data_IF_252963964441
#
_entry.id   IF_252963964441
#
_cell.length_a   1.000
_cell.length_b   1.000
_cell.length_c   1.000
_cell.angle_alpha   90.00
_cell.angle_beta   90.00
_cell.angle_gamma   90.00
#
_symmetry.space_group_name_H-M   'P 1'
#
loop_
_entity.id
_entity.type
_entity.pdbx_description
1 polymer ?
#
# COMPACT_ATOMS: atom_id res chain seq x y z
N UNK A 1 -39.56 25.99 19.31
CA UNK A 1 -40.33 24.79 19.50
C UNK A 1 -39.90 23.95 18.53
N UNK A 2 -40.51 24.10 17.60
CA UNK A 2 -40.19 23.12 16.11
C UNK A 2 -38.98 23.12 15.63
N UNK A 3 -37.87 23.36 15.85
CA UNK A 3 -36.60 22.48 15.41
C UNK A 3 -36.10 21.76 16.65
N UNK A 4 -36.22 21.80 17.68
CA UNK A 4 -36.40 20.37 18.72
C UNK A 4 -37.07 19.42 18.81
N UNK A 5 -38.25 19.13 17.94
CA UNK A 5 -39.16 17.86 17.00
C UNK A 5 -38.70 17.58 16.25
N UNK A 6 -37.87 18.19 15.41
CA UNK A 6 -37.08 17.59 14.55
C UNK A 6 -35.65 17.12 14.45
N UNK A 7 -35.12 17.04 15.61
CA UNK A 7 -33.88 16.65 16.13
C UNK A 7 -34.42 15.32 16.89
N UNK A 8 -35.09 15.39 17.66
CA UNK A 8 -35.67 14.18 18.11
C UNK A 8 -36.23 13.21 17.41
N UNK A 9 -36.59 13.13 16.34
CA UNK A 9 -37.30 12.51 15.11
C UNK A 9 -36.22 11.95 14.32
N UNK A 10 -35.13 12.90 14.19
CA UNK A 10 -33.53 12.65 13.37
C UNK A 10 -32.72 11.10 14.47
N UNK A 11 -33.23 11.59 15.75
CA UNK A 11 -32.54 10.89 16.82
C UNK A 11 -33.37 9.32 17.04
N UNK A 12 -34.73 9.18 16.96
CA UNK A 12 -35.31 8.29 16.82
C UNK A 12 -34.82 7.48 15.57
N UNK A 13 -34.98 8.01 14.35
CA UNK A 13 -34.72 7.22 12.98
C UNK A 13 -32.97 6.25 12.96
N UNK A 14 -31.93 7.30 13.65
CA UNK A 14 -31.16 6.75 14.03
C UNK A 14 -30.80 5.69 14.79
N UNK A 15 -31.74 5.19 16.06
CA UNK A 15 -32.07 4.49 16.67
C UNK A 15 -32.48 2.96 16.10
N UNK A 16 -33.50 3.27 15.36
CA UNK A 16 -34.32 2.04 14.59
C UNK A 16 -33.50 2.03 13.57
N UNK A 17 -32.22 2.31 13.03
CA UNK A 17 -30.89 2.16 11.94
C UNK A 17 -30.22 1.23 12.44
N UNK A 18 -30.11 1.20 13.65
CA UNK A 18 -29.19 0.68 14.58
C UNK A 18 -29.60 -1.10 14.95
N UNK A 19 -31.20 -0.97 15.60
CA UNK A 19 -31.85 -1.71 16.25
C UNK A 19 -31.83 -2.93 14.90
N UNK A 20 -31.71 -2.75 13.77
CA UNK A 20 -31.90 -3.61 12.98
C UNK A 20 -30.66 -4.39 12.18
N UNK A 21 -29.16 -3.87 12.71
CA UNK A 21 -28.09 -4.46 12.22
C UNK A 21 -27.57 -5.05 13.24
N UNK A 22 -28.72 -5.87 14.13
CA UNK A 22 -27.80 -7.11 14.58
C UNK A 22 -27.65 -8.29 13.54
N UNK A 23 -27.37 -8.14 12.62
CA UNK A 23 -27.00 -9.21 11.97
C UNK A 23 -25.86 -9.73 13.04
N UNK A 24 -25.89 -11.00 13.93
CA UNK A 24 -25.17 -11.96 14.09
C UNK A 24 -24.54 -11.84 12.64
N UNK A 25 -23.41 -11.87 12.67
CA UNK A 25 -22.84 -12.47 10.93
C UNK A 25 -22.71 -13.60 11.26
N UNK A 26 -23.69 -14.66 10.71
CA UNK A 26 -24.06 -15.88 10.14
C UNK A 26 -22.47 -16.40 9.74
N UNK A 27 -21.99 -17.23 10.79
CA UNK A 27 -20.64 -17.75 11.10
C UNK A 27 -20.67 -19.00 9.88
N UNK A 28 -21.02 -19.09 9.26
CA UNK A 28 -21.15 -19.91 7.82
C UNK A 28 -19.99 -19.87 7.25
N UNK A 29 -18.72 -21.12 6.93
CA UNK A 29 -17.92 -20.73 6.30
C UNK A 29 -17.87 -20.20 5.35
N UNK A 30 -16.93 -19.48 4.82
CA UNK A 30 -16.38 -18.24 3.63
C UNK A 30 -16.77 -19.52 2.09
N UNK A 31 -17.35 -18.69 1.15
CA UNK A 31 -17.24 -19.88 -0.05
C UNK A 31 -16.53 -19.93 -0.59
N UNK A 32 -16.27 -21.58 -0.79
CA UNK A 32 -14.56 -21.89 -0.71
C UNK A 32 -14.76 -22.25 -2.65
N UNK A 33 -16.46 -22.39 -3.19
CA UNK A 33 -16.49 -22.06 -5.32
C UNK A 33 -16.83 -20.50 -5.03
N UNK A 34 -15.86 -19.53 -5.68
CA UNK A 34 -16.50 -18.31 -6.36
C UNK A 34 -16.85 -18.55 -7.58
N UNK A 35 -18.28 -18.35 -8.10
CA UNK A 35 -18.13 -18.97 -9.42
C UNK A 35 -17.99 -17.34 -10.68
N UNK A 36 -16.41 -17.42 -10.89
CA UNK A 36 -15.71 -16.45 -11.91
C UNK A 36 -15.68 -17.24 -13.16
N UNK A 37 -16.66 -17.55 -13.76
CA UNK A 37 -16.87 -18.56 -14.80
C UNK A 37 -17.54 -17.91 -15.84
N UNK A 38 -18.04 -16.78 -15.61
CA UNK A 38 -19.20 -15.82 -16.02
C UNK A 38 -18.65 -14.39 -16.24
N UNK A 39 -17.64 -14.48 -15.66
CA UNK A 39 -16.94 -12.82 -15.55
C UNK A 39 -16.09 -12.50 -16.68
N UNK A 40 -16.34 -11.47 -17.48
CA UNK A 40 -15.33 -11.30 -18.57
C UNK A 40 -15.19 -9.68 -18.63
N UNK A 41 -14.88 -9.04 -19.95
CA UNK A 41 -14.43 -7.35 -20.16
C UNK A 41 -15.65 -6.94 -19.73
N UNK A 42 -16.53 -7.38 -20.47
CA UNK A 42 -18.41 -6.67 -20.76
C UNK A 42 -18.91 -6.96 -19.23
N UNK A 43 -18.03 -7.47 -17.95
CA UNK A 43 -18.89 -7.73 -16.95
C UNK A 43 -18.58 -5.54 -16.16
N UNK A 44 -17.76 -5.16 -16.68
CA UNK A 44 -16.92 -4.06 -16.04
C UNK A 44 -17.20 -2.81 -16.72
N UNK A 45 -17.28 -1.51 -16.02
CA UNK A 45 -17.57 -0.66 -16.98
C UNK A 45 -16.84 -0.16 -17.79
N UNK A 46 -17.09 0.10 -19.56
CA UNK A 46 -16.97 0.86 -20.44
C UNK A 46 -15.29 1.98 -19.97
N UNK A 47 -14.46 1.69 -20.19
CA UNK A 47 -12.76 2.19 -19.67
C UNK A 47 -12.62 1.63 -18.73
N UNK A 48 -13.05 0.53 -17.97
CA UNK A 48 -12.29 0.24 -16.65
C UNK A 48 -10.95 -0.72 -17.05
N UNK A 49 -9.62 -0.14 -16.53
CA UNK A 49 -8.50 -0.73 -16.91
C UNK A 49 -7.91 -1.70 -16.12
N UNK A 50 -7.57 -2.97 -16.87
CA UNK A 50 -6.77 -4.24 -16.38
C UNK A 50 -5.58 -3.94 -16.61
N UNK A 51 -4.61 -4.01 -15.68
CA UNK A 51 -2.81 -4.08 -15.24
C UNK A 51 -2.36 -4.50 -14.60
N UNK A 52 -0.72 -4.85 -14.78
CA UNK A 52 -0.22 -5.53 -13.76
C UNK A 52 0.44 -4.38 -13.27
N UNK A 53 1.60 -4.97 -12.32
CA UNK A 53 2.06 -4.21 -10.85
C UNK A 53 3.43 -4.61 -10.50
N UNK A 54 4.63 -4.13 -10.56
CA UNK A 54 6.08 -4.20 -9.69
C UNK A 54 6.34 -3.01 -9.37
N UNK A 55 7.54 -3.51 -8.55
CA UNK A 55 8.68 -2.62 -7.66
C UNK A 55 9.71 -2.57 -7.99
N UNK A 56 10.72 -1.60 -8.61
CA UNK A 56 11.91 -1.74 -9.46
C UNK A 56 13.15 -2.84 -8.75
N UNK A 57 13.19 -2.64 -8.12
CA UNK A 57 14.24 -3.11 -6.78
C UNK A 57 13.69 -4.92 -7.18
N UNK A 58 12.80 -4.79 -6.82
CA UNK A 58 11.69 -6.15 -7.15
C UNK A 58 12.02 -7.03 -8.62
N UNK A 59 12.23 -6.76 -9.63
CA UNK A 59 11.88 -6.78 -10.99
C UNK A 59 13.26 -6.66 -12.32
N UNK A 60 13.74 -4.88 -11.60
CA UNK A 60 14.57 -4.32 -12.90
C UNK A 60 16.10 -5.57 -12.73
N UNK A 61 16.73 -5.58 -11.61
CA UNK A 61 18.23 -6.10 -11.57
C UNK A 61 19.04 -5.23 -11.74
N UNK A 62 20.28 -5.59 -12.67
CA UNK A 62 21.46 -4.85 -12.83
C UNK A 62 21.76 -3.35 -12.00
N UNK A 63 22.10 -4.39 -10.79
CA UNK A 63 22.05 -3.59 -9.62
C UNK A 63 23.45 -2.67 -9.98
N UNK A 64 24.32 -2.75 -10.02
CA UNK A 64 25.27 -2.11 -10.45
C UNK A 64 25.68 -1.54 -11.94
N UNK A 65 24.86 -1.36 -12.81
CA UNK A 65 24.81 -1.26 -13.96
C UNK A 65 24.42 0.57 -14.42
N UNK A 66 24.51 0.69 -15.58
CA UNK A 66 24.33 2.43 -16.01
C UNK A 66 24.48 3.51 -14.85
N UNK A 67 25.42 3.11 -14.05
CA UNK A 67 25.70 4.55 -13.37
C UNK A 67 24.88 4.51 -12.13
N UNK A 68 23.96 3.45 -11.69
CA UNK A 68 23.10 3.19 -10.45
C UNK A 68 23.79 3.36 -9.62
N UNK A 69 23.53 3.82 -8.34
CA UNK A 69 23.79 3.96 -6.88
C UNK A 69 23.00 2.51 -6.20
N UNK A 70 23.89 2.14 -4.96
CA UNK A 70 22.80 1.01 -4.14
C UNK A 70 21.91 1.69 -3.26
N UNK A 71 20.63 1.29 -3.01
CA UNK A 71 19.44 1.57 -2.36
C UNK A 71 19.87 0.63 -1.15
N UNK A 72 18.82 1.06 0.09
CA UNK A 72 18.88 0.80 1.44
C UNK A 72 18.74 -1.27 1.18
N UNK A 73 17.86 -1.37 0.07
CA UNK A 73 17.76 -3.33 -0.33
C UNK A 73 19.24 -3.36 -0.51
N UNK A 74 20.02 -3.18 -1.83
CA UNK A 74 21.29 -3.44 -1.98
C UNK A 74 22.05 -3.78 -0.93
N UNK A 75 22.64 -3.00 0.18
CA UNK A 75 23.00 -3.02 1.32
C UNK A 75 22.58 -3.94 2.52
N UNK A 76 21.55 -3.71 2.47
CA UNK A 76 21.02 -4.77 3.75
C UNK A 76 20.96 -6.52 3.23
N UNK A 77 21.03 -6.70 2.11
CA UNK A 77 20.81 -7.84 1.36
C UNK A 77 22.08 -8.68 0.97
N UNK A 78 23.16 -7.82 0.66
CA UNK A 78 24.43 -8.12 0.48
C UNK A 78 24.89 -7.75 2.03
N UNK A 79 24.64 -7.36 3.14
CA UNK A 79 25.19 -7.54 4.37
C UNK A 79 24.70 -8.60 5.31
N UNK A 80 23.35 -8.46 5.03
CA UNK A 80 22.44 -9.21 5.99
C UNK A 80 22.11 -10.43 5.46
N UNK A 81 22.60 -11.48 4.45
CA UNK A 81 21.89 -12.43 3.43
C UNK A 81 20.75 -13.60 4.24
N UNK A 82 21.69 -14.09 5.55
CA UNK A 82 20.63 -14.38 6.51
C UNK A 82 19.32 -14.28 6.83
N UNK A 83 18.73 -12.84 7.08
CA UNK A 83 17.70 -12.28 6.89
C UNK A 83 17.05 -12.45 5.63
N UNK A 84 17.46 -13.06 4.41
CA UNK A 84 16.42 -13.78 3.12
C UNK A 84 16.28 -15.18 3.86
N UNK A 85 15.17 -15.32 3.14
CA UNK A 85 15.33 -16.82 3.72
C UNK A 85 15.36 -17.83 2.70
N UNK A 86 15.75 -17.71 1.58
CA UNK A 86 16.89 -18.12 0.65
C UNK A 86 18.26 -17.73 0.36
N UNK A 87 18.80 -16.52 0.74
CA UNK A 87 19.75 -15.72 1.12
C UNK A 87 19.83 -15.16 -0.31
N UNK A 88 19.11 -14.92 -1.03
CA UNK A 88 19.05 -14.50 -2.70
C UNK A 88 18.75 -12.85 -2.20
N UNK A 89 18.94 -12.07 -3.30
CA UNK A 89 19.11 -10.66 -3.58
C UNK A 89 18.56 -10.10 -4.79
N UNK A 90 18.53 -8.65 -4.76
CA UNK A 90 18.14 -7.92 -6.24
C UNK A 90 19.08 -7.97 -6.99
N UNK A 91 20.19 -8.51 -6.87
CA UNK A 91 21.43 -8.01 -8.04
C UNK A 91 20.65 -8.47 -9.42
N UNK A 92 20.44 -9.44 -9.80
CA UNK A 92 19.71 -9.98 -11.43
C UNK A 92 18.24 -9.32 -11.30
N UNK A 93 17.71 -10.31 -10.47
CA UNK A 93 16.15 -10.81 -10.36
C UNK A 93 15.20 -11.38 -11.93
N UNK A 94 14.35 -10.62 -12.32
CA UNK A 94 14.26 -11.23 -13.82
C UNK A 94 14.87 -10.55 -14.85
N UNK A 95 15.83 -9.53 -14.82
CA UNK A 95 16.85 -8.81 -15.41
C UNK A 95 15.68 -7.86 -16.56
N UNK A 96 14.68 -7.32 -15.69
CA UNK A 96 13.68 -6.21 -16.96
C UNK A 96 14.75 -5.12 -17.40
N UNK A 97 15.67 -4.93 -16.24
CA UNK A 97 16.37 -3.61 -17.29
C UNK A 97 17.19 -4.07 -18.49
N UNK A 98 17.25 -5.29 -18.93
CA UNK A 98 17.56 -5.66 -20.43
C UNK A 98 16.48 -6.02 -20.90
N UNK A 99 15.37 -6.73 -20.84
CA UNK A 99 14.31 -7.15 -21.12
C UNK A 99 13.37 -6.53 -21.28
N UNK A 100 12.93 -5.52 -20.93
CA UNK A 100 11.48 -4.86 -20.55
C UNK A 100 10.87 -4.75 -22.14
N UNK A 101 11.76 -5.39 -23.20
CA UNK A 101 10.95 -5.38 -24.70
C UNK A 101 9.96 -5.98 -24.67
N UNK A 102 10.68 -7.21 -23.96
CA UNK A 102 10.60 -8.59 -23.98
C UNK A 102 8.93 -8.77 -22.91
N UNK A 103 9.50 -8.20 -21.68
CA UNK A 103 8.30 -8.07 -20.89
C UNK A 103 7.23 -7.11 -21.15
N UNK A 104 7.21 -6.22 -21.83
CA UNK A 104 6.15 -5.56 -22.48
C UNK A 104 5.37 -6.13 -23.57
N UNK A 105 5.88 -6.64 -24.73
CA UNK A 105 5.57 -8.02 -25.69
C UNK A 105 4.69 -9.01 -25.38
N UNK A 106 4.86 -9.43 -24.03
CA UNK A 106 4.15 -10.58 -22.83
C UNK A 106 2.93 -10.04 -22.47
N UNK A 107 3.18 -8.96 -21.76
CA UNK A 107 1.87 -7.87 -21.11
C UNK A 107 1.08 -7.82 -22.14
N UNK A 108 1.36 -6.91 -23.52
CA UNK A 108 0.28 -7.13 -24.58
C UNK A 108 -0.07 -8.57 -25.38
N UNK A 109 0.63 -9.15 -25.17
CA UNK A 109 -0.33 -10.35 -25.65
C UNK A 109 -1.24 -11.16 -24.92
N UNK A 110 -0.75 -10.74 -23.66
CA UNK A 110 -1.70 -11.33 -22.32
C UNK A 110 -3.10 -10.40 -22.30
N UNK A 111 -3.09 -9.53 -23.39
CA UNK A 111 -4.12 -8.51 -23.23
C UNK A 111 -4.04 -6.96 -22.20
N UNK A 112 -3.43 -6.89 -21.49
CA UNK A 112 -3.23 -5.79 -20.04
C UNK A 112 -3.37 -4.50 -21.09
N UNK A 113 -4.24 -4.19 -20.29
CA UNK A 113 -4.27 -2.27 -20.89
C UNK A 113 -3.46 -1.69 -20.12
N UNK A 114 -2.56 -1.62 -18.98
CA UNK A 114 -1.65 -0.45 -18.12
C UNK A 114 -0.49 -1.68 -17.61
N UNK A 115 0.46 -0.87 -17.36
CA UNK A 115 1.65 -1.38 -16.30
C UNK A 115 1.90 -0.58 -15.20
N UNK A 116 1.71 -0.63 -14.34
CA UNK A 116 1.87 -0.07 -12.96
C UNK A 116 4.04 -0.46 -12.45
N UNK A 117 4.21 0.99 -12.90
CA UNK A 117 5.66 0.63 -12.53
C UNK A 117 6.61 1.29 -11.40
N UNK A 118 7.65 1.13 -10.88
CA UNK A 118 8.34 2.53 -9.87
C UNK A 118 9.60 2.67 -10.77
N UNK A 119 9.60 4.04 -10.33
CA UNK A 119 11.32 4.49 -10.44
C UNK A 119 11.96 4.47 -9.55
N UNK A 120 13.36 3.47 -10.03
CA UNK A 120 14.61 3.55 -8.38
C UNK A 120 15.21 4.76 -8.56
N UNK A 121 14.70 5.79 -7.26
CA UNK A 121 15.18 6.50 -6.73
C UNK A 121 17.01 6.86 -7.03
N UNK A 122 17.92 5.58 -6.53
CA UNK A 122 19.74 5.16 -6.73
C UNK A 122 19.65 5.38 -7.78
N UNK A 123 18.66 4.69 -9.08
CA UNK A 123 19.15 4.98 -10.61
C UNK A 123 19.33 5.93 -11.13
N UNK A 124 18.06 6.55 -11.17
CA UNK A 124 18.03 8.15 -11.27
C UNK A 124 18.60 9.45 -10.77
N UNK A 125 18.72 8.97 -9.41
CA UNK A 125 19.95 10.23 -8.68
C UNK A 125 21.10 9.20 -7.55
N UNK A 126 22.06 8.36 -7.90
CA UNK A 126 22.72 7.71 -7.71
C UNK A 126 23.48 8.21 -6.47
N UNK A 127 23.53 9.00 -6.13
CA UNK A 127 23.93 10.44 -4.83
C UNK A 127 22.58 10.88 -3.94
N UNK A 128 21.10 10.27 -4.80
CA UNK A 128 19.93 10.30 -3.55
C UNK A 128 19.40 12.08 -3.77
N UNK A 129 20.30 13.31 -4.42
CA UNK A 129 19.37 14.26 -4.43
C UNK A 129 20.55 15.27 -5.72
N UNK A 130 19.66 15.83 -6.19
CA UNK A 130 19.90 16.28 -7.64
C UNK A 130 21.46 17.30 -7.31
N UNK A 131 21.64 17.85 -6.24
CA UNK A 131 23.16 18.42 -6.23
C UNK A 131 24.03 17.34 -6.64
N UNK A 132 24.17 16.14 -5.91
CA UNK A 132 24.93 14.57 -6.40
C UNK A 132 25.02 14.42 -7.75
N UNK A 133 23.89 15.10 -8.94
CA UNK A 133 24.17 14.73 -10.30
C UNK A 133 22.94 13.94 -10.59
N UNK A 134 22.77 14.10 -11.58
CA UNK A 134 21.55 13.23 -12.27
C UNK A 134 21.88 12.05 -13.13
N UNK A 135 21.97 10.73 -12.86
CA UNK A 135 21.99 10.10 -14.24
C UNK A 135 21.32 9.54 -15.68
N UNK A 136 22.37 10.06 -16.17
CA UNK A 136 21.21 10.53 -17.98
C UNK A 136 21.27 8.64 -18.16
N UNK A 137 21.68 7.95 -18.12
CA UNK A 137 21.56 6.39 -18.32
C UNK A 137 20.21 6.24 -17.71
N UNK A 138 20.14 6.08 -16.48
CA UNK A 138 18.85 6.03 -15.55
C UNK A 138 17.64 6.80 -16.56
N UNK A 139 18.16 7.77 -16.72
CA UNK A 139 16.85 8.55 -17.66
C UNK A 139 16.58 7.91 -18.68
N UNK A 140 17.16 7.47 -19.60
CA UNK A 140 17.30 6.95 -20.56
C UNK A 140 16.61 5.45 -20.93
N UNK A 141 17.26 4.57 -19.93
CA UNK A 141 15.90 3.44 -19.95
C UNK A 141 14.58 3.64 -19.25
N UNK A 142 14.14 4.71 -18.40
CA UNK A 142 13.00 4.74 -18.13
C UNK A 142 11.78 5.10 -19.33
N UNK A 143 12.58 6.24 -20.05
CA UNK A 143 12.04 7.01 -21.18
C UNK A 143 11.92 5.82 -22.26
N UNK A 144 13.01 4.92 -22.69
CA UNK A 144 12.65 3.45 -23.38
C UNK A 144 11.06 2.60 -22.90
N UNK A 145 11.45 1.96 -21.56
CA UNK A 145 10.36 1.58 -21.34
C UNK A 145 9.07 2.35 -21.41
N UNK A 146 8.76 3.60 -21.26
CA UNK A 146 7.76 4.42 -21.41
C UNK A 146 6.91 4.24 -22.65
N UNK A 147 8.26 4.79 -23.50
CA UNK A 147 8.12 4.48 -25.09
C UNK A 147 7.44 3.27 -25.48
N UNK A 148 8.16 1.64 -25.13
CA UNK A 148 7.91 1.00 -25.45
C UNK A 148 6.74 0.58 -25.14
N UNK A 149 6.04 0.64 -23.71
CA UNK A 149 4.66 0.47 -23.24
C UNK A 149 3.84 1.32 -24.02
N UNK A 150 3.87 2.60 -24.14
CA UNK A 150 2.99 3.44 -25.00
C UNK A 150 3.10 2.84 -26.85
N UNK A 151 3.60 2.45 -27.50
CA UNK A 151 3.40 1.94 -28.96
C UNK A 151 3.20 0.69 -28.46
N UNK A 152 3.10 -0.28 -27.85
CA UNK A 152 2.52 -1.35 -27.68
C UNK A 152 0.73 -1.44 -26.77
N UNK A 153 -0.01 0.12 -26.52
CA UNK A 153 -0.76 0.05 -26.19
C UNK A 153 -1.16 0.10 -24.72
N UNK A 154 -0.27 0.05 -24.03
CA UNK A 154 -0.06 -0.20 -22.19
C UNK A 154 0.10 1.67 -21.87
N UNK A 155 -1.08 1.43 -20.94
CA UNK A 155 -0.94 3.04 -20.01
C UNK A 155 0.33 2.93 -19.20
N UNK A 156 1.51 3.78 -18.67
CA UNK A 156 2.11 3.78 -17.82
C UNK A 156 1.55 4.15 -16.58
N UNK A 157 1.96 3.46 -15.36
CA UNK A 157 1.79 3.82 -14.00
C UNK A 157 2.52 3.93 -13.34
N UNK A 158 2.87 5.44 -12.94
CA UNK A 158 4.32 5.45 -12.50
C UNK A 158 4.22 5.60 -10.75
N UNK A 159 4.95 4.90 -10.12
CA UNK A 159 5.04 4.94 -8.67
C UNK A 159 6.25 5.80 -8.10
N UNK A 160 6.82 6.50 -7.56
CA UNK A 160 7.92 7.69 -7.41
C UNK A 160 8.89 6.96 -6.44
N UNK A 161 8.31 6.33 -5.57
CA UNK A 161 8.86 5.50 -4.38
C UNK A 161 8.41 4.25 -4.29
N UNK A 162 9.08 2.92 -3.71
CA UNK A 162 8.67 1.77 -3.86
C UNK A 162 10.09 0.99 -2.80
N UNK A 163 9.87 1.40 -1.85
CA UNK A 163 10.96 1.19 -0.80
C UNK A 163 12.68 1.15 -1.45
N UNK A 164 12.84 1.53 -2.15
CA UNK A 164 14.18 1.45 -2.54
C UNK A 164 14.79 2.67 -2.50
N UNK A 165 15.08 3.65 -1.19
CA UNK A 165 15.73 4.51 -0.77
C UNK A 165 17.12 4.42 -1.15
N UNK A 166 17.60 5.43 -1.37
CA UNK A 166 19.25 5.58 -1.71
C UNK A 166 19.99 5.27 -0.44
N UNK A 167 21.09 4.38 -0.28
CA UNK A 167 22.13 4.08 0.73
C UNK A 167 22.38 5.52 1.30
N UNK A 168 22.81 6.41 0.58
CA UNK A 168 23.29 7.56 0.51
C UNK A 168 22.81 8.63 1.93
N UNK A 169 21.44 8.51 1.65
CA UNK A 169 20.38 9.64 2.78
C UNK A 169 20.10 8.72 3.22
N UNK A 170 20.35 7.11 3.76
CA UNK A 170 20.25 6.57 4.85
C UNK A 170 21.52 6.67 5.44
N UNK A 171 22.59 6.69 5.07
CA UNK A 171 24.09 6.93 5.67
C UNK A 171 23.99 8.14 6.33
N UNK A 172 23.63 9.69 4.99
CA UNK A 172 23.85 10.89 5.43
C UNK A 172 23.35 11.62 6.92
N UNK A 173 22.01 10.87 6.97
CA UNK A 173 20.99 11.76 7.53
C UNK A 173 20.21 10.49 8.45
N UNK A 174 20.17 9.07 8.16
CA UNK A 174 19.01 8.41 8.31
C UNK A 174 17.85 7.86 7.66
N UNK A 175 18.05 8.33 6.57
CA UNK A 175 16.65 8.42 5.71
C UNK A 175 15.57 9.07 6.22
N UNK A 176 14.72 8.04 6.40
CA UNK A 176 13.02 8.61 6.08
C UNK A 176 12.69 9.05 7.92
N UNK A 177 13.72 8.53 9.00
CA UNK A 177 13.49 9.30 10.16
C UNK A 177 13.72 10.75 10.58
N UNK A 178 14.68 11.04 9.36
CA UNK A 178 15.59 12.46 9.38
C UNK A 178 14.00 12.88 8.63
N UNK A 179 13.74 14.69 9.08
CA UNK A 179 12.87 15.43 8.91
C UNK A 179 13.08 16.20 7.41
N UNK A 180 14.62 15.97 6.95
CA UNK A 180 14.80 15.85 5.14
C UNK A 180 14.35 15.07 4.17
N UNK A 181 13.64 13.90 5.02
CA UNK A 181 12.78 13.16 3.76
C UNK A 181 10.90 13.18 4.77
N UNK A 182 10.20 13.86 3.84
CA UNK A 182 8.74 13.97 4.61
C UNK A 182 7.77 13.10 3.86
N UNK A 183 7.45 12.08 4.78
CA UNK A 183 5.92 11.57 3.87
C UNK A 183 4.75 12.15 5.20
N UNK A 184 4.04 11.96 4.38
CA UNK A 184 2.51 12.61 5.66
C UNK A 184 1.37 11.61 5.06
N UNK A 185 0.67 10.86 5.85
CA UNK A 185 -0.77 10.65 6.23
C UNK A 185 -1.15 11.40 6.50
N UNK A 186 -1.85 12.36 6.78
CA UNK A 186 -3.80 12.36 5.97
C UNK A 186 -4.22 13.12 5.12
N UNK A 187 -3.97 12.69 3.93
CA UNK A 187 -4.49 13.23 2.68
C UNK A 187 -5.56 13.89 2.88
N UNK A 188 -6.89 13.85 3.62
CA UNK A 188 -8.53 14.23 3.40
C UNK A 188 -8.31 15.43 4.60
N UNK A 189 -7.89 14.77 6.29
CA UNK A 189 -8.65 15.44 7.25
C UNK A 189 -7.20 16.75 7.31
N UNK A 190 -5.85 16.21 7.09
CA UNK A 190 -4.41 17.22 7.22
C UNK A 190 -4.57 16.98 8.51
N UNK A 191 -5.25 15.99 9.45
CA UNK A 191 -4.29 15.47 10.95
C UNK A 191 -4.49 14.61 10.73
N UNK A 192 -4.15 13.38 11.47
CA UNK A 192 -3.96 12.16 11.85
C UNK A 192 -4.91 11.14 12.67
N UNK A 193 -5.25 10.35 11.93
CA UNK A 193 -6.68 10.08 12.44
C UNK A 193 -6.61 10.02 14.35
N UNK A 194 -8.09 10.49 14.56
CA UNK A 194 -8.60 10.88 16.19
C UNK A 194 -7.45 9.75 17.49
N UNK A 195 -7.97 8.40 16.91
CA UNK A 195 -7.18 7.11 17.50
C UNK A 195 -6.04 6.93 17.66
N UNK A 196 -5.12 7.57 16.55
CA UNK A 196 -4.09 7.22 16.57
C UNK A 196 -3.35 8.74 17.28
N UNK A 197 -3.76 10.30 17.64
CA UNK A 197 -3.70 11.12 18.50
C UNK A 197 -3.22 10.68 20.02
N UNK A 198 -4.98 9.84 20.31
CA UNK A 198 -4.97 9.83 21.68
C UNK A 198 -4.11 8.12 21.61
N UNK A 199 -3.25 7.46 21.09
CA UNK A 199 -2.84 6.44 21.74
C UNK A 199 -0.93 6.76 21.62
N UNK A 200 -0.92 7.42 20.61
CA UNK A 200 0.59 7.35 19.97
C UNK A 200 0.78 9.04 20.86
N UNK A 201 0.14 9.54 21.32
CA UNK A 201 0.34 10.80 22.32
C UNK A 201 1.35 12.04 21.48
N UNK A 202 2.37 11.87 22.37
CA UNK A 202 3.64 13.16 21.88
C UNK A 202 4.70 12.43 21.40
N UNK A 203 4.25 11.33 20.87
CA UNK A 203 5.22 10.80 19.77
C UNK A 203 5.14 10.57 18.64
N UNK A 204 3.70 11.20 18.01
CA UNK A 204 3.30 11.48 16.56
C UNK A 204 3.81 13.28 16.59
N UNK A 205 4.17 13.26 15.48
CA UNK A 205 4.87 14.83 14.75
C UNK A 205 3.48 15.22 14.39
N UNK A 206 3.26 16.22 14.34
CA UNK A 206 2.30 17.56 14.86
C UNK A 206 2.48 18.21 13.73
N UNK A 207 1.97 18.30 12.38
CA UNK A 207 1.83 19.09 11.44
C UNK A 207 1.62 20.41 11.71
N UNK A 208 2.44 21.67 11.08
CA UNK A 208 2.17 23.56 11.27
C UNK A 208 0.87 22.96 10.19
N UNK A 209 0.16 23.93 10.65
CA UNK A 209 -1.18 24.75 9.31
C UNK A 209 -0.51 24.84 8.13
N UNK A 210 0.30 24.63 7.52
CA UNK A 210 0.61 24.83 6.16
C UNK A 210 1.14 23.65 5.99
N UNK A 211 1.69 22.85 6.86
CA UNK A 211 2.11 21.25 6.41
C UNK A 211 0.35 20.47 6.08
N UNK A 212 -0.43 20.57 7.21
CA UNK A 212 -1.47 20.65 7.30
C UNK A 212 -2.55 20.69 5.54
N UNK A 213 -2.40 22.02 5.27
CA UNK A 213 -3.54 22.70 3.96
C UNK A 213 -2.56 21.82 2.99
N UNK A 214 -0.98 21.64 2.80
CA UNK A 214 -0.58 21.07 1.65
C UNK A 214 -1.67 19.66 1.27
N UNK A 215 -1.46 18.81 2.43
CA UNK A 215 -1.91 17.69 2.73
C UNK A 215 -3.56 17.07 1.99
N UNK A 216 -4.71 18.41 2.68
CA UNK A 216 -5.85 17.93 2.43
C UNK A 216 -5.90 18.26 0.69
N UNK A 217 -6.35 17.31 0.27
CA UNK A 217 -7.11 17.19 -1.21
C UNK A 217 -5.83 17.30 -1.90
N UNK A 218 -4.65 16.61 -1.90
CA UNK A 218 -3.42 16.01 -2.39
C UNK A 218 -3.33 14.73 -3.55
N UNK A 219 -4.10 14.53 -3.61
CA UNK A 219 -4.64 13.09 -4.41
C UNK A 219 -5.68 13.50 -5.37
N UNK A 220 -5.43 13.08 -6.46
CA UNK A 220 -6.66 12.52 -7.97
C UNK A 220 -7.03 11.66 -7.67
N UNK A 221 -6.40 10.29 -7.28
CA UNK A 221 -7.03 8.90 -6.82
C UNK A 221 -6.11 8.77 -5.82
N UNK A 222 -7.25 7.05 -5.32
CA UNK A 222 -6.68 6.49 -4.35
C UNK A 222 -6.19 4.94 -5.09
N UNK A 223 -4.99 4.81 -4.48
CA UNK A 223 -4.60 3.23 -4.38
C UNK A 223 -4.87 2.71 -3.57
N UNK A 224 -5.37 1.29 -3.67
CA UNK A 224 -5.19 0.12 -2.90
C UNK A 224 -4.46 -0.92 -3.52
N UNK A 225 -3.50 -1.71 -2.40
CA UNK A 225 -2.82 -2.99 -2.38
C UNK A 225 -3.91 -3.62 -1.41
N UNK A 226 -4.83 -4.28 -2.28
CA UNK A 226 -5.52 -5.53 -1.39
C UNK A 226 -4.99 -6.74 -1.25
N UNK A 227 -4.95 -7.66 -0.54
CA UNK A 227 -4.55 -9.06 -0.86
C UNK A 227 -5.08 -10.23 0.35
N UNK A 228 -5.85 -9.94 1.29
CA UNK A 228 -6.55 -10.32 2.26
C UNK A 228 -7.41 -9.97 3.13
N UNK A 229 -8.37 -10.39 4.24
CA UNK A 229 -8.95 -9.90 5.06
C UNK A 229 -8.09 -10.62 6.42
N UNK A 230 -8.72 -10.00 7.54
CA UNK A 230 -8.39 -10.79 8.74
C UNK A 230 -9.66 -10.51 9.80
N UNK A 231 -10.02 -11.95 10.74
CA UNK A 231 -10.93 -10.78 11.90
C UNK A 231 -10.32 -10.05 12.91
N UNK A 232 -11.04 -9.34 13.02
CA UNK A 232 -10.72 -7.95 13.97
C UNK A 232 -11.92 -8.35 15.27
N UNK A 233 -11.10 -8.60 16.43
CA UNK A 233 -11.58 -8.59 17.77
C UNK A 233 -11.03 -7.71 19.10
N UNK A 234 -11.48 -6.71 19.49
CA UNK A 234 -11.07 -5.91 20.82
C UNK A 234 -9.99 -6.55 21.65
N UNK A 235 -9.16 -5.89 21.91
CA UNK A 235 -7.54 -6.13 22.25
C UNK A 235 -7.95 -5.45 23.87
N UNK A 236 -7.80 -6.45 24.90
CA UNK A 236 -7.89 -5.66 26.18
C UNK A 236 -6.27 -4.59 26.76
N UNK A 237 -7.14 -3.54 27.20
CA UNK A 237 -6.63 -2.16 27.07
C UNK A 237 -5.16 -2.05 27.89
N UNK A 238 -4.16 -2.05 27.15
CA UNK A 238 -2.64 -2.46 27.33
C UNK A 238 -2.46 -1.09 28.04
N UNK A 239 -2.40 -1.43 29.74
CA UNK A 239 -1.90 -0.42 30.61
C UNK A 239 -0.41 0.48 30.34
N UNK A 240 -0.55 1.40 30.03
CA UNK A 240 0.69 2.41 29.09
C UNK A 240 1.90 2.61 29.54
N UNK A 241 2.33 1.91 30.75
CA UNK A 241 3.50 1.39 31.46
C UNK A 241 4.70 0.74 30.28
N UNK A 242 3.84 0.09 29.06
CA UNK A 242 5.38 -0.50 28.52
C UNK A 242 5.25 0.21 26.71
N UNK A 243 4.41 1.41 26.57
CA UNK A 243 4.32 1.73 25.37
C UNK A 243 5.92 2.38 24.64
N UNK A 244 6.69 1.76 23.49
CA UNK A 244 8.10 1.89 22.86
C UNK A 244 7.91 2.10 21.90
N UNK A 245 8.91 2.21 20.72
CA UNK A 245 8.88 2.04 19.78
C UNK A 245 9.35 0.71 19.38
N UNK A 246 9.34 -0.33 19.93
CA UNK A 246 9.71 -1.70 19.77
C UNK A 246 8.35 -2.43 20.01
N UNK A 247 7.55 -1.67 20.79
CA UNK A 247 5.97 -2.15 21.04
C UNK A 247 5.36 -1.76 19.80
N UNK A 248 5.98 -0.54 19.38
CA UNK A 248 5.22 0.71 18.05
C UNK A 248 5.78 -0.32 16.87
N UNK A 249 7.01 -0.56 16.52
CA UNK A 249 7.70 -1.74 15.04
C UNK A 249 6.49 -2.59 15.32
N UNK A 250 6.74 -3.33 16.04
CA UNK A 250 5.31 -4.68 15.85
C UNK A 250 4.15 -3.94 15.19
N UNK A 251 3.97 -2.52 14.95
CA UNK A 251 2.28 -1.55 14.21
C UNK A 251 2.33 -2.01 12.89
N UNK A 252 2.80 -2.65 12.25
CA UNK A 252 2.65 -3.03 10.48
C UNK A 252 2.08 -3.89 10.79
N UNK A 253 1.70 -4.71 11.65
CA UNK A 253 0.71 -6.23 11.89
C UNK A 253 -0.08 -5.72 13.04
N UNK A 254 0.38 -4.88 14.09
CA UNK A 254 -0.32 -4.48 15.55
C UNK A 254 -0.66 -2.81 15.03
N UNK A 255 -0.39 -2.12 14.54
CA UNK A 255 -1.72 -1.19 14.88
C UNK A 255 -3.42 -1.76 14.44
N UNK A 256 -4.03 -3.01 14.00
CA UNK A 256 -4.88 -3.30 14.18
C UNK A 256 -4.80 -3.61 15.89
N UNK A 257 -3.79 -4.53 16.27
CA UNK A 257 -3.65 -4.85 18.03
C UNK A 257 -3.76 -3.79 18.85
N UNK A 258 -3.29 -2.61 18.52
CA UNK A 258 -3.70 -1.73 19.82
C UNK A 258 -4.87 -1.24 19.93
N UNK A 259 -5.73 -1.63 18.72
CA UNK A 259 -7.48 -1.66 19.35
C UNK A 259 -8.08 -3.01 19.14
N UNK A 260 -7.48 -3.67 18.11
CA UNK A 260 -8.52 -5.21 18.03
C UNK A 260 -6.89 -6.39 17.56
N UNK A 261 -7.53 -7.70 18.28
CA UNK A 261 -6.50 -8.46 17.88
C UNK A 261 -7.03 -9.04 16.74
N UNK A 262 -6.03 -9.63 15.75
CA UNK A 262 -6.45 -9.83 14.14
C UNK A 262 -5.96 -11.48 14.23
N UNK A 263 -6.80 -12.08 13.38
CA UNK A 263 -6.66 -13.24 13.23
C UNK A 263 -6.84 -13.97 11.87
N UNK A 264 -5.98 -14.62 11.03
CA UNK A 264 -6.44 -15.48 10.11
C UNK A 264 -7.22 -16.36 10.84
N UNK A 265 -7.70 -17.29 11.88
CA UNK A 265 -8.69 -18.23 12.55
C UNK A 265 -9.46 -17.01 13.40
N UNK A 266 -10.58 -17.65 13.54
CA UNK A 266 -11.54 -17.32 14.97
C UNK A 266 -12.71 -18.72 15.01
N UNK A 267 -12.17 -18.97 16.39
CA UNK A 267 -12.63 -20.13 16.98
C UNK A 267 -12.42 -21.73 15.92
N UNK A 268 -11.21 -22.01 15.39
CA UNK A 268 -11.30 -23.23 14.82
C UNK A 268 -11.68 -22.43 13.29
N UNK A 269 -12.01 -21.48 12.81
CA UNK A 269 -12.49 -21.56 11.57
C UNK A 269 -12.02 -20.32 11.10
N UNK A 270 -11.06 -20.69 10.00
CA UNK A 270 -10.31 -19.78 8.75
C UNK A 270 -10.98 -18.90 8.17
N UNK A 271 -10.58 -18.01 7.98
CA UNK A 271 -11.32 -16.50 7.51
C UNK A 271 -11.61 -16.78 5.72
N UNK A 272 -10.45 -17.83 5.38
CA UNK A 272 -10.42 -18.45 3.62
C UNK A 272 -9.34 -18.73 3.75
N UNK A 273 -9.98 -20.10 2.81
CA UNK A 273 -8.41 -20.63 2.07
C UNK A 273 -6.96 -20.19 2.41
N UNK A 274 -5.80 -20.66 2.23
CA UNK A 274 -4.48 -20.20 2.44
C UNK A 274 -4.18 -20.34 1.16
N UNK A 275 -3.64 -19.03 0.82
CA UNK A 275 -2.59 -18.65 -0.33
C UNK A 275 -1.35 -19.24 -0.58
N UNK A 276 -0.66 -18.16 -1.83
CA UNK A 276 1.37 -19.20 -1.80
C UNK A 276 1.61 -18.72 -0.89
N UNK A 277 1.41 -17.73 0.53
CA UNK A 277 2.17 -17.36 1.64
C UNK A 277 1.60 -17.71 3.04
N UNK A 278 2.23 -17.64 3.84
CA UNK A 278 1.64 -18.08 5.21
C UNK A 278 0.51 -16.81 5.76
N UNK A 279 0.94 -15.80 5.52
CA UNK A 279 -0.16 -14.86 5.94
C UNK A 279 -1.21 -14.17 4.79
N UNK A 280 -1.32 -15.05 4.03
CA UNK A 280 -2.51 -14.65 2.65
C UNK A 280 -3.46 -15.66 2.82
N UNK A 281 -4.74 -15.13 3.25
CA UNK A 281 -6.22 -15.94 3.07
C UNK A 281 -7.02 -15.62 2.07
N UNK A 282 -7.49 -15.78 1.26
CA UNK A 282 -8.32 -16.04 0.01
C UNK A 282 -9.42 -15.17 0.74
N UNK A 283 -9.98 -13.96 0.67
CA UNK A 283 -11.65 -13.30 1.71
C UNK A 283 -12.14 -12.36 0.70
N UNK A 284 -12.36 -12.63 -0.70
CA UNK A 284 -12.68 -11.59 -1.42
C UNK A 284 -14.00 -10.52 -1.20
N UNK A 285 -14.70 -11.16 -0.08
CA UNK A 285 -15.73 -10.63 0.55
C UNK A 285 -15.45 -9.23 0.99
N UNK A 286 -14.81 -8.99 1.45
CA UNK A 286 -14.12 -7.68 2.44
C UNK A 286 -14.25 -6.44 1.43
N UNK A 287 -13.14 -6.90 0.26
CA UNK A 287 -13.51 -6.24 -0.73
C UNK A 287 -14.52 -5.03 -1.13
N UNK A 288 -16.00 -5.79 -1.41
CA UNK A 288 -16.92 -5.41 -1.95
C UNK A 288 -17.98 -4.74 -0.81
N UNK A 289 -17.03 -5.26 0.33
CA UNK A 289 -17.73 -4.05 1.81
C UNK A 289 -16.74 -2.79 1.68
N UNK A 290 -15.40 -3.09 1.99
CA UNK A 290 -14.82 -1.83 1.75
C UNK A 290 -15.22 -0.88 0.56
N UNK A 291 -15.75 -1.35 -0.26
CA UNK A 291 -15.72 -0.10 -1.05
C UNK A 291 -17.56 0.15 -1.05
N UNK A 292 -18.19 -0.56 -0.74
CA UNK A 292 -19.89 -0.12 -0.11
C UNK A 292 -19.75 1.20 1.12
N UNK A 293 -18.53 0.87 1.83
CA UNK A 293 -18.97 1.57 2.92
C UNK A 293 -18.20 3.15 2.97
N UNK A 294 -16.79 3.26 2.33
CA UNK A 294 -15.86 4.15 2.33
C UNK A 294 -16.04 5.11 0.64
N UNK A 295 -16.97 4.88 -0.45
CA UNK A 295 -17.65 5.27 -1.57
C UNK A 295 -18.24 6.62 -0.69
N UNK A 296 -19.12 6.43 0.49
CA UNK A 296 -19.67 7.82 1.03
C UNK A 296 -18.96 8.89 2.25
N UNK A 297 -17.71 8.11 2.50
CA UNK A 297 -16.38 9.02 3.20
C UNK A 297 -16.00 9.43 2.55
N UNK A 298 -15.29 9.05 1.18
CA UNK A 298 -14.15 9.93 -0.14
C UNK A 298 -15.04 10.82 -0.45
N UNK A 299 -16.21 10.62 -0.93
CA UNK A 299 -17.04 11.94 -1.81
C UNK A 299 -17.96 12.64 -0.46
N UNK A 300 -17.75 12.89 0.17
CA UNK A 300 -18.61 14.39 1.45
C UNK A 300 -17.44 14.77 1.35
#
# INVERSE_FOLDING_TARGET
>A
MAMQLRSFLLGILLLIGFAFTNSEADIRAPPTHFDTASLNRSSFPEGFIFGVGSGSYQYEGAAKEGGRGPSIWDTFTHKYPEKINDSSNGDITVDQYHRYKEDVGIMKNMGWDAYRFSISWSRLLPNGKLSGGVNKEGIKYYNNLINELLRNGLTPFVTLFHWDLPQTLEDEYGGFLSPHIVFAEPLTSGDYPQSMRSLVGSRLPKFTKEQSKLLIGSFDFLGLNYYTGYYASDAPQNNSVYASYTTDYELIFHILIFICVVAAERNGVPIGPKGASEWLNVYPQEFKIFYSTQEKVWMS
#
